data_IF_248124352132
#
_entry.id   IF_248124352132
#
_cell.length_a   1.000
_cell.length_b   1.000
_cell.length_c   1.000
_cell.angle_alpha   90.00
_cell.angle_beta   90.00
_cell.angle_gamma   90.00
#
_symmetry.space_group_name_H-M   'P 1'
#
loop_
_entity.id
_entity.type
_entity.pdbx_description
1 polymer ?
#
# COMPACT_ATOMS: atom_id res chain seq x y z
N UNK A 1 17.92 11.46 12.60
CA UNK A 1 16.55 12.00 12.24
C UNK A 1 15.88 11.53 13.51
N UNK A 2 14.56 12.42 13.95
CA UNK A 2 14.01 11.87 15.24
C UNK A 2 12.65 10.88 14.90
N UNK A 3 12.60 9.65 15.44
CA UNK A 3 11.45 9.02 14.85
C UNK A 3 10.06 9.64 15.03
N UNK A 4 9.28 9.21 14.25
CA UNK A 4 7.42 9.48 13.77
C UNK A 4 7.12 8.03 14.00
N UNK A 5 5.65 8.61 14.84
CA UNK A 5 5.09 7.51 15.31
C UNK A 5 3.61 7.23 13.91
N UNK A 6 3.47 5.76 13.57
CA UNK A 6 2.78 5.55 13.03
C UNK A 6 1.32 6.79 12.34
N UNK A 7 0.53 7.15 13.68
CA UNK A 7 -0.55 8.13 13.41
C UNK A 7 -0.06 9.62 13.51
N UNK A 8 1.18 10.01 13.31
CA UNK A 8 2.04 10.95 12.81
C UNK A 8 1.46 11.22 11.04
N UNK A 9 1.46 10.02 10.67
CA UNK A 9 1.18 9.83 8.97
C UNK A 9 0.45 9.35 8.92
N UNK A 10 -0.91 8.43 9.71
CA UNK A 10 -1.46 7.84 9.05
C UNK A 10 -2.93 8.88 8.67
N UNK A 11 -3.50 8.24 7.42
CA UNK A 11 -4.43 8.75 6.74
C UNK A 11 -5.89 7.94 6.48
N UNK A 12 -7.10 8.71 6.85
CA UNK A 12 -8.20 7.98 5.79
C UNK A 12 -8.51 8.95 4.53
N UNK A 13 -8.54 8.64 3.38
CA UNK A 13 -9.33 9.51 2.21
C UNK A 13 -10.80 8.83 2.04
N UNK A 14 -11.42 9.68 2.14
CA UNK A 14 -12.93 8.66 1.56
C UNK A 14 -13.69 9.74 0.22
N UNK A 15 -14.14 8.40 -0.47
CA UNK A 15 -14.49 8.93 -2.21
C UNK A 15 -15.75 8.49 -2.05
N UNK A 16 -16.60 8.97 -3.22
CA UNK A 16 -18.26 8.50 -3.39
C UNK A 16 -17.77 8.11 -4.88
N UNK A 17 -18.24 6.58 -5.19
CA UNK A 17 -17.83 6.16 -6.46
C UNK A 17 -18.74 6.73 -7.33
N UNK A 18 -18.43 7.22 -8.84
CA UNK A 18 -19.32 7.85 -9.45
C UNK A 18 -19.76 7.02 -10.55
N UNK A 19 -20.30 7.14 -12.09
CA UNK A 19 -20.80 6.31 -13.12
C UNK A 19 -19.05 5.99 -14.15
N UNK A 20 -18.46 6.71 -13.87
CA UNK A 20 -17.20 7.00 -14.82
C UNK A 20 -16.15 6.45 -14.19
N UNK A 21 -16.29 5.43 -13.27
CA UNK A 21 -15.41 4.75 -12.54
C UNK A 21 -16.03 2.89 -12.26
N UNK A 22 -17.03 3.11 -13.45
CA UNK A 22 -17.76 2.10 -13.51
C UNK A 22 -17.14 0.98 -14.56
N UNK A 23 -16.96 -0.58 -14.53
CA UNK A 23 -16.89 -0.70 -15.62
C UNK A 23 -17.93 -1.87 -16.48
N UNK A 24 -18.08 -1.94 -17.75
CA UNK A 24 -18.94 -2.42 -18.33
C UNK A 24 -20.02 -3.31 -17.52
N UNK A 25 -19.86 -4.36 -16.49
CA UNK A 25 -20.36 -5.19 -15.69
C UNK A 25 -21.20 -4.18 -14.46
N UNK A 26 -21.33 -3.09 -14.59
CA UNK A 26 -21.54 -2.15 -13.38
C UNK A 26 -21.40 -1.70 -12.61
N UNK A 27 -20.13 -2.63 -12.09
CA UNK A 27 -18.96 -2.42 -10.58
C UNK A 27 -18.01 -1.46 -10.85
N UNK A 28 -17.41 -1.07 -10.21
CA UNK A 28 -16.61 -0.35 -10.16
C UNK A 28 -14.82 -0.80 -10.81
N UNK A 29 -14.64 -0.36 -11.64
CA UNK A 29 -13.54 -1.07 -12.03
C UNK A 29 -12.27 -0.98 -11.07
N UNK A 30 -11.68 -2.05 -11.16
CA UNK A 30 -10.80 -2.48 -9.74
C UNK A 30 -9.07 -1.67 -10.14
N UNK A 31 -9.05 -1.29 -11.47
CA UNK A 31 -7.96 0.02 -11.44
C UNK A 31 -8.56 1.00 -10.87
N UNK A 32 -9.71 1.14 -10.46
CA UNK A 32 -9.85 2.52 -10.48
C UNK A 32 -9.81 2.64 -8.74
N UNK A 33 -10.06 1.36 -7.96
CA UNK A 33 -9.66 1.01 -6.22
C UNK A 33 -8.25 1.43 -6.12
N UNK A 34 -7.36 0.43 -7.20
CA UNK A 34 -6.03 0.29 -6.99
C UNK A 34 -5.65 1.37 -7.13
N UNK A 35 -5.67 2.50 -8.31
CA UNK A 35 -5.35 3.88 -8.21
C UNK A 35 -5.32 4.67 -6.75
N UNK A 36 -6.72 4.57 -6.07
CA UNK A 36 -6.71 5.38 -4.91
C UNK A 36 -6.53 4.62 -4.04
N UNK A 37 -5.99 3.35 -4.20
CA UNK A 37 -4.90 2.49 -2.81
C UNK A 37 -3.67 3.04 -2.97
N UNK A 38 -2.89 3.41 -4.15
CA UNK A 38 -1.56 3.58 -4.36
C UNK A 38 -1.64 5.26 -4.05
N UNK A 39 -2.38 5.83 -4.28
CA UNK A 39 -2.50 8.11 -3.91
C UNK A 39 -2.64 8.18 -2.58
N UNK A 40 -3.33 7.06 -1.81
CA UNK A 40 -3.45 7.38 -0.39
C UNK A 40 -2.31 6.48 0.42
N UNK A 41 -1.69 5.36 0.00
CA UNK A 41 -0.15 4.94 0.67
C UNK A 41 0.83 6.08 0.26
N UNK A 42 0.82 7.08 -1.09
CA UNK A 42 1.82 7.73 -1.15
C UNK A 42 1.41 8.67 -0.41
N UNK A 43 0.71 9.26 -0.21
CA UNK A 43 0.25 10.10 1.28
C UNK A 43 1.01 10.02 2.23
N UNK A 44 0.26 8.55 2.66
CA UNK A 44 1.31 8.37 4.23
C UNK A 44 2.94 8.51 3.79
N UNK A 45 3.37 7.85 3.40
CA UNK A 45 4.80 7.97 2.71
C UNK A 45 5.42 9.13 2.59
N UNK A 46 5.04 9.76 1.89
CA UNK A 46 5.32 11.11 1.96
C UNK A 46 4.99 12.00 3.22
N UNK A 47 3.56 11.93 4.09
CA UNK A 47 3.73 12.63 5.82
C UNK A 47 5.20 12.32 6.04
N UNK A 48 5.43 10.67 5.98
CA UNK A 48 6.75 9.98 6.85
C UNK A 48 7.92 10.28 6.66
N UNK A 49 8.14 10.72 5.10
CA UNK A 49 9.29 11.01 5.18
C UNK A 49 9.69 12.29 4.51
N UNK A 50 8.78 13.36 4.48
CA UNK A 50 8.73 14.23 3.79
C UNK A 50 9.76 14.73 2.68
N UNK A 51 9.93 13.85 1.69
CA UNK A 51 10.80 13.62 0.57
C UNK A 51 9.79 13.14 -0.66
N UNK A 52 9.93 13.21 -1.86
CA UNK A 52 9.55 13.14 -2.40
C UNK A 52 9.54 10.78 -2.74
N UNK A 53 8.82 10.78 -2.69
CA UNK A 53 8.46 8.91 -2.80
C UNK A 53 7.99 8.24 -4.41
N UNK A 54 8.63 7.26 -4.45
CA UNK A 54 7.94 5.95 -5.54
C UNK A 54 7.71 5.13 -5.11
N UNK A 55 6.17 4.83 -5.83
CA UNK A 55 5.80 3.24 -5.56
C UNK A 55 6.98 2.23 -6.43
N UNK A 56 7.27 1.05 -5.18
CA UNK A 56 8.65 0.38 -5.63
C UNK A 56 7.79 -0.76 -6.09
N UNK A 57 6.61 -1.59 -5.06
CA UNK A 57 6.25 -2.71 -5.49
C UNK A 57 4.87 -2.61 -4.78
N UNK A 58 4.18 -3.42 -5.09
CA UNK A 58 2.72 -4.04 -4.73
C UNK A 58 2.78 -5.53 -4.11
N UNK A 59 3.07 -5.68 -3.03
CA UNK A 59 3.56 -6.90 -2.60
C UNK A 59 1.82 -7.95 -2.63
N UNK A 60 0.63 -7.32 -2.69
CA UNK A 60 -0.40 -8.24 -2.58
C UNK A 60 -1.61 -6.79 -2.53
N UNK A 61 -2.64 -6.84 -3.28
CA UNK A 61 -3.85 -6.71 -3.56
C UNK A 61 -4.98 -7.67 -3.67
N UNK A 62 -5.58 -7.42 -2.89
CA UNK A 62 -7.01 -8.23 -2.83
C UNK A 62 -8.37 -7.73 -3.10
N UNK A 63 -8.98 -8.26 -3.97
CA UNK A 63 -10.53 -7.35 -3.90
C UNK A 63 -11.19 -8.35 -3.36
N UNK A 64 -12.08 -8.27 -2.06
CA UNK A 64 -12.77 -9.47 -1.87
C UNK A 64 -14.30 -9.61 -1.99
N UNK A 65 -14.81 -7.85 -2.72
CA UNK A 65 -16.41 -7.80 -2.65
C UNK A 65 -16.33 -6.88 -3.72
N UNK A 66 -17.05 -6.71 -4.42
CA UNK A 66 -17.40 -6.15 -5.76
C UNK A 66 -18.14 -4.36 -5.17
N UNK A 67 -17.26 -3.09 -5.59
CA UNK A 67 -18.06 -1.82 -5.27
C UNK A 67 -18.94 -1.66 -6.32
N UNK A 68 -20.07 -0.67 -5.95
CA UNK A 68 -20.88 -0.44 -6.87
C UNK A 68 -20.85 1.15 -7.04
N UNK A 69 -20.98 2.05 -7.87
CA UNK A 69 -22.00 3.59 -8.10
C UNK A 69 -22.70 3.39 -6.46
N UNK A 70 -22.28 4.93 -6.17
CA UNK A 70 -23.06 5.24 -5.03
C UNK A 70 -22.41 5.17 -3.90
N UNK A 71 -21.42 4.23 -3.58
CA UNK A 71 -21.01 3.31 -2.64
C UNK A 71 -20.06 4.84 -2.25
N UNK A 72 -19.94 4.49 -1.28
CA UNK A 72 -18.73 5.76 -0.10
C UNK A 72 -17.65 4.84 0.10
N UNK A 73 -16.19 4.81 -0.63
CA UNK A 73 -15.04 3.81 -0.01
C UNK A 73 -14.30 4.96 1.20
N UNK A 74 -13.85 4.05 1.62
CA UNK A 74 -12.78 4.61 3.26
C UNK A 74 -12.04 4.18 2.65
N UNK A 75 -10.76 4.67 2.88
CA UNK A 75 -9.05 4.15 2.49
C UNK A 75 -7.84 4.15 3.47
N UNK A 76 -8.30 3.61 4.58
CA UNK A 76 -7.76 3.62 5.87
C UNK A 76 -6.00 3.03 5.20
N UNK A 77 -4.98 4.11 5.71
CA UNK A 77 -3.71 3.90 5.34
C UNK A 77 -3.20 4.18 6.59
N UNK A 78 -1.53 3.17 6.50
CA UNK A 78 -0.93 3.41 7.89
C UNK A 78 0.43 2.66 7.11
N UNK A 79 1.98 3.12 8.06
CA UNK A 79 2.57 2.34 7.77
C UNK A 79 2.91 1.43 9.03
N UNK A 80 3.30 -0.05 8.00
CA UNK A 80 3.22 -1.12 9.21
C UNK A 80 4.92 -1.00 9.42
N UNK A 81 6.14 -0.96 7.85
CA UNK A 81 7.31 -1.04 8.42
C UNK A 81 8.29 0.01 7.99
N UNK A 82 9.21 0.73 8.55
CA UNK A 82 10.55 1.54 7.77
C UNK A 82 11.57 0.62 8.01
N UNK A 83 12.29 0.73 6.88
CA UNK A 83 14.06 0.59 6.33
C UNK A 83 14.77 1.83 6.45
N UNK A 84 15.84 1.88 5.85
CA UNK A 84 17.14 2.70 5.72
C UNK A 84 16.14 3.66 4.74
N UNK A 85 15.74 3.52 3.32
CA UNK A 85 15.05 3.91 2.51
C UNK A 85 14.13 3.97 1.51
N UNK A 86 13.21 2.62 2.45
CA UNK A 86 12.36 2.26 2.32
C UNK A 86 10.87 2.18 3.40
N UNK A 87 9.77 2.27 2.83
CA UNK A 87 8.57 2.08 3.66
C UNK A 87 7.53 1.07 3.20
N UNK A 88 7.10 0.15 3.86
CA UNK A 88 5.46 -0.36 3.70
C UNK A 88 4.44 0.24 4.42
N UNK A 89 3.67 0.29 3.69
CA UNK A 89 2.01 1.00 3.71
C UNK A 89 1.35 0.08 3.61
N UNK A 90 0.35 -0.11 4.65
CA UNK A 90 -1.05 -1.61 4.24
C UNK A 90 -2.02 0.04 4.28
N UNK A 91 -2.95 -0.52 3.48
CA UNK A 91 -4.05 -0.22 3.14
C UNK A 91 -5.52 -0.75 3.29
N UNK A 92 -6.41 -0.84 3.74
CA UNK A 92 -7.49 -1.28 4.01
C UNK A 92 -8.61 -0.26 3.60
N UNK A 93 -9.90 -1.01 2.63
CA UNK A 93 -10.98 -0.12 2.14
C UNK A 93 -11.94 -0.79 2.48
N UNK A 94 -13.06 0.30 3.07
CA UNK A 94 -14.07 -0.32 3.24
C UNK A 94 -15.27 0.45 2.46
N UNK A 95 -16.32 0.20 2.33
CA UNK A 95 -17.25 0.99 1.48
C UNK A 95 -18.52 0.88 2.35
N UNK A 96 -19.44 1.65 2.14
CA UNK A 96 -20.48 2.09 2.72
C UNK A 96 -21.25 1.84 1.46
N UNK A 97 -22.36 1.22 1.27
CA UNK A 97 -23.82 1.91 0.74
C UNK A 97 -24.36 2.84 1.47
N UNK A 98 -24.53 4.28 1.27
CA UNK A 98 -24.58 4.99 1.59
C UNK A 98 -26.43 5.39 1.95
N UNK A 99 -27.24 3.88 1.38
CA UNK A 99 -28.97 4.16 1.19
C UNK A 99 -28.77 3.15 2.67
N UNK A 100 -28.20 2.10 2.74
CA UNK A 100 -28.52 0.86 3.53
C UNK A 100 -27.35 0.92 5.04
N UNK A 101 -26.66 1.78 4.72
CA UNK A 101 -25.51 2.22 5.94
C UNK A 101 -24.89 1.06 5.89
N UNK A 102 -25.11 -0.54 4.96
CA UNK A 102 -24.00 -1.36 5.46
C UNK A 102 -22.44 -1.36 5.04
N UNK A 103 -21.66 -1.72 5.66
CA UNK A 103 -20.46 -1.13 5.51
C UNK A 103 -19.65 -2.83 5.35
N UNK A 104 -18.81 -2.68 4.17
CA UNK A 104 -18.18 -4.33 3.75
C UNK A 104 -16.49 -3.93 3.74
N UNK A 105 -16.10 -4.88 4.15
CA UNK A 105 -14.24 -4.78 3.91
C UNK A 105 -13.93 -5.27 2.58
N UNK A 106 -13.83 -4.23 1.34
CA UNK A 106 -14.03 -4.39 -0.03
C UNK A 106 -12.74 -4.99 -0.29
N UNK A 107 -11.68 -4.40 0.22
CA UNK A 107 -10.07 -4.66 -0.57
C UNK A 107 -8.76 -4.13 0.83
N UNK A 108 -7.80 -5.13 0.74
CA UNK A 108 -6.79 -4.63 1.19
C UNK A 108 -5.60 -4.97 0.44
N UNK A 109 -4.53 -3.90 0.67
CA UNK A 109 -3.42 -3.71 0.23
C UNK A 109 -2.26 -3.77 0.83
N UNK A 110 -0.79 -4.29 0.19
CA UNK A 110 0.52 -4.08 1.17
C UNK A 110 1.23 -3.23 -0.27
N UNK A 111 1.85 -1.99 0.20
CA UNK A 111 2.51 -1.14 -1.22
C UNK A 111 3.81 -0.62 -0.56
N UNK A 112 4.83 -1.49 -1.08
CA UNK A 112 6.18 -0.41 -0.92
C UNK A 112 6.80 0.75 -1.67
N UNK A 113 7.13 1.76 -0.41
CA UNK A 113 7.96 2.66 -1.22
C UNK A 113 9.25 3.29 -1.37
N UNK A 114 9.79 3.82 -1.63
CA UNK A 114 11.25 4.54 -1.81
C UNK A 114 11.01 5.62 -1.40
N UNK A 115 11.64 6.33 -0.55
CA UNK A 115 11.89 7.65 -0.48
C UNK A 115 13.61 8.04 -1.40
N UNK A 116 13.23 9.33 -2.28
CA UNK A 116 14.10 10.09 -2.87
C UNK A 116 14.40 11.26 -2.22
N UNK A 117 15.75 11.71 -2.71
CA UNK A 117 16.45 12.57 -2.63
C UNK A 117 15.79 14.04 -3.66
N UNK A 118 16.35 15.29 -3.65
CA UNK A 118 16.49 16.17 -5.12
C UNK A 118 16.55 15.61 -6.37
N UNK A 119 17.73 14.77 -6.17
CA UNK A 119 18.60 14.09 -7.18
C UNK A 119 18.09 12.59 -7.90
N UNK A 120 16.94 12.26 -7.15
CA UNK A 120 16.07 11.41 -7.82
C UNK A 120 17.00 9.61 -6.87
N UNK A 121 17.65 10.02 -5.69
CA UNK A 121 18.59 8.85 -5.36
C UNK A 121 18.31 8.35 -4.02
N UNK A 122 18.08 7.37 -3.36
CA UNK A 122 17.65 6.88 -2.72
C UNK A 122 17.79 7.40 -1.25
N UNK A 123 17.57 8.21 -0.46
CA UNK A 123 17.47 8.62 0.72
C UNK A 123 16.73 8.04 1.67
N UNK A 124 17.73 8.63 2.95
CA UNK A 124 17.35 8.30 4.33
C UNK A 124 15.34 8.43 5.28
N UNK A 125 14.80 7.68 5.53
CA UNK A 125 13.66 7.93 5.76
C UNK A 125 13.81 7.87 7.53
N UNK A 126 12.72 8.47 8.19
CA UNK A 126 12.96 8.71 9.72
C UNK A 126 12.70 7.11 10.39
N UNK A 127 13.07 6.89 11.30
CA UNK A 127 12.70 5.79 11.96
C UNK A 127 11.07 5.45 12.47
N UNK A 128 10.56 4.43 12.12
CA UNK A 128 9.03 4.04 13.13
C UNK A 128 8.77 4.31 14.34
N UNK A 129 8.07 4.61 15.34
CA UNK A 129 8.17 4.26 16.84
C UNK A 129 7.00 3.59 16.60
N UNK A 130 6.25 2.49 17.32
CA UNK A 130 5.48 1.55 17.46
C UNK A 130 4.76 2.03 18.98
N UNK A 131 3.56 1.95 19.00
CA UNK A 131 3.35 2.71 20.43
C UNK A 131 1.90 1.52 20.86
N UNK A 132 1.14 0.54 19.83
CA UNK A 132 0.25 -0.16 20.23
C UNK A 132 0.63 -2.06 19.74
N UNK A 133 0.07 -2.56 20.25
CA UNK A 133 0.14 -4.29 20.00
C UNK A 133 -0.09 -4.72 18.87
N UNK A 134 -0.77 -3.90 18.13
CA UNK A 134 -1.70 -4.49 16.77
C UNK A 134 -0.50 -3.83 15.61
N UNK A 135 0.38 -2.55 16.08
CA UNK A 135 1.44 -1.74 15.68
C UNK A 135 2.91 -2.66 15.40
N UNK A 136 3.05 -3.31 16.46
CA UNK A 136 3.71 -4.70 16.47
C UNK A 136 4.08 -5.80 15.55
N UNK A 137 2.87 -6.16 16.34
CA UNK A 137 2.24 -7.28 15.37
C UNK A 137 2.20 -6.87 13.53
N UNK A 138 1.65 -6.01 13.23
CA UNK A 138 1.99 -5.71 11.52
C UNK A 138 3.31 -4.96 11.35
N UNK A 139 3.99 -4.79 11.81
CA UNK A 139 5.47 -4.18 11.42
C UNK A 139 6.18 -5.70 11.46
N UNK A 140 6.03 -6.48 12.70
CA UNK A 140 6.78 -8.13 12.66
C UNK A 140 6.22 -8.51 11.28
N UNK A 141 4.81 -8.38 10.60
CA UNK A 141 4.39 -9.17 9.22
C UNK A 141 5.02 -8.91 8.53
N UNK A 142 5.12 -7.36 8.35
CA UNK A 142 5.63 -6.56 7.04
C UNK A 142 6.95 -6.94 6.89
N UNK A 143 8.01 -7.21 7.80
CA UNK A 143 9.32 -7.84 7.97
C UNK A 143 9.39 -9.34 7.41
N UNK A 144 8.57 -10.06 7.52
CA UNK A 144 8.39 -11.55 6.88
C UNK A 144 7.72 -11.10 5.51
N UNK A 145 7.06 -10.31 5.04
CA UNK A 145 6.58 -9.92 3.43
C UNK A 145 7.80 -9.74 2.90
N UNK A 146 8.53 -8.27 3.20
CA UNK A 146 9.80 -7.95 3.17
C UNK A 146 10.88 -8.48 2.93
N UNK A 147 11.48 -9.70 3.77
CA UNK A 147 11.93 -11.10 3.23
C UNK A 147 11.74 -11.98 2.12
N UNK A 148 10.78 -12.25 1.87
CA UNK A 148 10.08 -13.23 1.31
C UNK A 148 10.53 -11.98 -0.30
N UNK A 149 10.20 -11.01 -0.67
CA UNK A 149 10.01 -10.47 -1.51
C UNK A 149 11.65 -10.30 -1.66
N UNK A 150 12.59 -9.83 -1.04
CA UNK A 150 13.36 -9.35 -1.81
C UNK A 150 14.61 -11.27 -2.01
N UNK A 151 14.10 -12.26 -1.22
CA UNK A 151 14.41 -13.69 -1.88
C UNK A 151 13.99 -13.95 -3.37
N UNK A 152 12.61 -13.44 -3.29
CA UNK A 152 12.07 -13.46 -4.73
C UNK A 152 13.06 -12.90 -6.01
N UNK A 153 13.15 -11.46 -5.71
CA UNK A 153 13.66 -10.57 -6.36
C UNK A 153 15.02 -11.22 -6.50
N UNK A 154 16.31 -11.62 -5.61
CA UNK A 154 17.04 -12.50 -6.00
C UNK A 154 17.14 -13.49 -6.64
N UNK A 155 16.11 -14.23 -6.48
CA UNK A 155 15.92 -15.26 -7.53
C UNK A 155 15.87 -15.05 -8.66
N UNK A 156 14.87 -13.83 -8.93
CA UNK A 156 14.53 -13.81 -10.82
C UNK A 156 15.97 -12.92 -11.42
N UNK A 157 16.96 -12.13 -10.17
CA UNK A 157 18.23 -11.56 -10.76
C UNK A 157 18.75 -12.74 -11.55
N UNK A 158 18.73 -13.64 -10.64
CA UNK A 158 20.10 -14.82 -10.42
C UNK A 158 19.29 -15.55 -12.18
N UNK A 159 18.01 -15.65 -12.27
CA UNK A 159 17.40 -16.40 -13.61
C UNK A 159 17.56 -15.61 -14.93
N UNK A 160 17.43 -13.87 -14.94
CA UNK A 160 18.17 -13.10 -15.92
C UNK A 160 19.75 -13.31 -16.32
N UNK A 161 20.36 -13.33 -15.48
CA UNK A 161 21.58 -13.87 -15.92
C UNK A 161 22.32 -15.03 -16.30
N UNK A 162 21.62 -16.33 -15.77
CA UNK A 162 21.99 -17.55 -16.11
C UNK A 162 20.13 -18.20 -16.96
N UNK A 163 19.94 -17.97 -17.90
CA UNK A 163 18.87 -18.38 -18.72
C UNK A 163 18.84 -19.30 -19.17
N UNK A 164 18.43 -20.51 -18.14
CA UNK A 164 18.62 -22.20 -17.94
C UNK A 164 18.51 -22.79 -16.98
N UNK A 165 18.42 -21.57 -16.02
CA UNK A 165 18.49 -22.55 -14.47
C UNK A 165 16.60 -22.24 -13.77
N UNK A 166 16.07 -21.21 -14.80
CA UNK A 166 14.57 -21.25 -14.42
C UNK A 166 13.67 -22.63 -14.38
N UNK A 167 12.70 -22.97 -13.31
CA UNK A 167 11.75 -23.17 -13.48
C UNK A 167 10.75 -21.94 -14.06
N UNK A 168 10.16 -21.97 -15.45
CA UNK A 168 9.23 -21.58 -16.02
C UNK A 168 8.18 -21.45 -14.95
N UNK A 169 7.21 -20.32 -14.54
CA UNK A 169 6.25 -20.38 -13.59
C UNK A 169 5.21 -21.05 -14.56
#
# INVERSE_FOLDING_TARGET
MEGKRVKDSSVTIAQVMIPQDANPAGNIHGGVIMKLIDTTAGVVASRHARSNVVTASIDRLDLHYPVFIGDLLFFKASLNFVGRTSMEIGVRVEAENLLTGEVRNTASAYLTYVALDKNGRPTKVPPLILETEDEVRRNREAKVRREARLAERKSEEKCQREPGTCKNP
#
